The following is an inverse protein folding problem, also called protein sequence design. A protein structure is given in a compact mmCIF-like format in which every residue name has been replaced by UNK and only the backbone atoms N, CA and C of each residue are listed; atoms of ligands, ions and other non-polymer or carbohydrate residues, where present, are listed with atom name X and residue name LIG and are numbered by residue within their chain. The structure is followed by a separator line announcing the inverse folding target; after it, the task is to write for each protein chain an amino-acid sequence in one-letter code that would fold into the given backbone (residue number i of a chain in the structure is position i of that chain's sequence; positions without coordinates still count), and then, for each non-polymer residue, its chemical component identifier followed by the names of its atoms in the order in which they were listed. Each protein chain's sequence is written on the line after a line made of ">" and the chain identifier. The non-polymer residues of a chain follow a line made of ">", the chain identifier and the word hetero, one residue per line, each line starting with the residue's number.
data_IF_508689296480
#
_entry.id   IF_508689296480
#
_cell.length_a   1.000
_cell.length_b   1.000
_cell.length_c   1.000
_cell.angle_alpha   90.00
_cell.angle_beta   90.00
_cell.angle_gamma   90.00
#
_symmetry.space_group_name_H-M   'P 1'
#
loop_
_entity.id
_entity.type
_entity.pdbx_description
1 polymer ?
#
# COMPACT_ATOMS: atom_id res chain seq x y z
N UNK A 1 0.78 12.53 9.93
CA UNK A 1 2.03 14.24 9.57
C UNK A 1 3.11 13.74 9.87
N UNK A 2 3.75 13.20 10.60
CA UNK A 2 5.18 12.89 10.36
C UNK A 2 5.95 12.32 9.37
N UNK A 3 5.22 11.05 8.90
CA UNK A 3 5.60 10.52 7.97
C UNK A 3 5.60 11.21 6.33
N UNK A 4 4.24 12.65 5.98
CA UNK A 4 4.64 13.16 5.19
C UNK A 4 5.69 13.99 5.34
N UNK A 5 5.92 14.64 6.77
CA UNK A 5 7.01 15.37 6.75
C UNK A 5 8.55 14.84 6.60
N UNK A 6 8.55 13.44 7.35
CA UNK A 6 9.92 12.95 6.50
C UNK A 6 10.21 12.66 5.02
N UNK A 7 8.88 11.94 4.34
CA UNK A 7 9.17 11.38 3.06
C UNK A 7 9.60 12.75 2.02
N UNK A 8 9.18 14.20 3.12
CA UNK A 8 9.43 15.68 2.13
C UNK A 8 10.81 15.78 1.92
N UNK A 9 11.32 15.64 3.95
CA UNK A 9 12.37 15.99 3.59
C UNK A 9 13.65 15.09 3.35
N UNK A 10 13.16 14.01 2.84
CA UNK A 10 13.67 12.78 2.72
C UNK A 10 14.32 13.08 1.00
N UNK A 11 12.95 13.35 0.26
CA UNK A 11 12.62 13.44 -1.33
C UNK A 11 13.78 14.64 -1.88
N UNK A 12 13.99 15.38 -0.76
CA UNK A 12 14.61 17.08 -1.13
C UNK A 12 15.94 16.44 -0.60
N UNK A 13 15.88 15.57 0.10
CA UNK A 13 17.78 15.31 0.58
C UNK A 13 18.16 14.58 -0.45
N UNK A 14 17.24 13.86 -0.99
CA UNK A 14 18.13 12.82 -2.06
C UNK A 14 18.05 13.35 -3.18
N UNK A 15 17.84 14.54 -3.45
CA UNK A 15 17.68 15.61 -5.24
C UNK A 15 16.54 14.34 -6.16
N UNK A 16 15.84 13.68 -5.54
CA UNK A 16 14.32 12.78 -6.10
C UNK A 16 13.49 13.33 -6.65
N UNK A 17 13.36 14.80 -6.04
CA UNK A 17 12.35 15.54 -6.03
C UNK A 17 11.49 15.54 -7.76
N UNK A 18 10.67 14.49 -7.80
CA UNK A 18 10.29 14.83 -9.62
C UNK A 18 8.56 15.05 -8.88
N UNK A 19 7.86 16.37 -9.70
CA UNK A 19 6.77 16.11 -9.68
C UNK A 19 6.21 14.91 -10.50
N UNK A 20 5.35 14.04 -10.41
CA UNK A 20 4.72 13.23 -11.20
C UNK A 20 2.96 13.68 -11.74
N UNK A 21 2.99 14.09 -12.82
CA UNK A 21 1.41 14.10 -12.58
C UNK A 21 0.57 13.12 -13.72
N UNK A 22 -0.36 12.77 -13.10
CA UNK A 22 -0.80 11.99 -13.97
C UNK A 22 -0.73 11.83 -15.10
N UNK A 23 -0.53 11.04 -16.55
CA UNK A 23 -0.24 10.98 -18.02
C UNK A 23 -1.60 10.53 -18.57
N UNK A 24 -2.61 9.84 -17.82
CA UNK A 24 -3.80 9.10 -18.40
C UNK A 24 -4.95 9.02 -17.74
N UNK A 25 -5.91 9.24 -17.79
CA UNK A 25 -6.93 9.33 -16.85
C UNK A 25 -7.76 7.63 -16.95
N UNK A 26 -7.02 6.60 -17.94
CA UNK A 26 -7.48 5.44 -17.65
C UNK A 26 -6.28 4.83 -16.04
N UNK A 27 -5.19 5.65 -15.87
CA UNK A 27 -4.37 5.66 -14.98
C UNK A 27 -4.81 6.01 -13.49
N UNK A 28 -5.44 6.89 -13.64
CA UNK A 28 -6.45 7.55 -12.11
C UNK A 28 -7.57 7.03 -11.79
N UNK A 29 -8.22 6.62 -12.82
CA UNK A 29 -9.16 5.40 -12.40
C UNK A 29 -8.77 4.52 -11.97
N UNK A 30 -7.97 3.49 -12.51
CA UNK A 30 -6.93 2.28 -11.92
C UNK A 30 -6.44 2.72 -10.35
N UNK A 31 -5.76 3.89 -9.86
CA UNK A 31 -4.98 4.06 -8.80
C UNK A 31 -5.85 4.40 -7.98
N UNK A 32 -7.41 4.91 -8.65
CA UNK A 32 -8.26 5.53 -7.27
C UNK A 32 -9.02 4.37 -6.68
N UNK A 33 -9.73 3.28 -7.90
CA UNK A 33 -9.77 1.98 -7.44
C UNK A 33 -9.06 1.05 -6.62
N UNK A 34 -7.87 1.12 -6.96
CA UNK A 34 -6.97 0.39 -5.79
C UNK A 34 -7.02 1.37 -4.42
N UNK A 35 -7.11 2.48 -4.45
CA UNK A 35 -7.11 3.04 -3.32
C UNK A 35 -8.10 2.73 -2.31
N UNK A 36 -9.40 2.92 -3.22
CA UNK A 36 -10.88 3.04 -2.77
C UNK A 36 -10.77 0.92 -1.99
N UNK A 37 -10.14 0.08 -2.80
CA UNK A 37 -10.16 -1.44 -2.38
C UNK A 37 -8.94 -1.42 -1.21
N UNK A 38 -7.74 -0.62 -1.41
CA UNK A 38 -6.95 -0.79 -0.30
C UNK A 38 -7.29 -0.31 1.00
N UNK A 39 -8.21 0.83 1.03
CA UNK A 39 -8.89 1.58 2.23
C UNK A 39 -9.97 0.03 2.77
N UNK A 40 -11.00 -0.77 2.33
CA UNK A 40 -11.89 -0.98 2.55
C UNK A 40 -11.29 -2.51 3.04
N UNK A 41 -9.71 -2.60 2.29
CA UNK A 41 -9.69 -3.85 3.03
C UNK A 41 -8.60 -4.07 4.48
N UNK A 42 -8.06 -2.76 4.52
CA UNK A 42 -7.53 -2.20 5.64
C UNK A 42 -8.03 -2.21 6.53
N UNK A 43 -9.54 -1.62 6.62
CA UNK A 43 -10.34 -1.48 7.78
C UNK A 43 -10.84 -3.01 7.89
N UNK A 44 -11.35 -4.12 7.15
CA UNK A 44 -11.72 -5.25 7.51
C UNK A 44 -10.49 -6.01 7.77
N UNK A 45 -9.42 -5.87 7.83
CA UNK A 45 -7.90 -6.40 8.42
C UNK A 45 -7.74 -5.76 9.93
N UNK A 46 -8.70 -4.69 10.46
CA UNK A 46 -8.03 -4.13 11.65
C UNK A 46 -7.00 -3.26 11.42
N UNK A 47 -6.15 -2.75 10.45
CA UNK A 47 -4.97 -2.78 10.48
C UNK A 47 -4.48 -1.85 9.00
N UNK A 48 -3.51 -2.06 9.25
CA UNK A 48 -2.51 -1.31 7.64
C UNK A 48 -1.11 -2.59 7.82
N UNK A 49 -0.36 -2.55 6.77
CA UNK A 49 0.92 -3.73 6.44
C UNK A 49 1.96 -2.60 7.55
N UNK A 50 2.07 -1.51 7.44
CA UNK A 50 2.30 -1.33 9.05
C UNK A 50 1.80 -1.50 10.37
N UNK A 51 0.86 -1.54 10.67
CA UNK A 51 0.22 -2.23 12.34
C UNK A 51 0.66 -3.90 12.44
N UNK A 52 -0.30 -4.38 11.09
CA UNK A 52 -0.42 -5.52 11.12
C UNK A 52 1.23 -6.40 11.10
N UNK A 53 1.87 -5.65 9.83
CA UNK A 53 2.94 -6.88 9.96
C UNK A 53 4.67 -6.24 10.51
N UNK A 54 4.41 -4.93 11.17
CA UNK A 54 5.67 -4.54 11.52
C UNK A 54 5.50 -4.44 13.09
N UNK A 55 4.31 -4.30 13.52
CA UNK A 55 3.92 -3.90 15.21
C UNK A 55 3.19 -5.72 15.45
N UNK A 56 2.51 -5.70 14.65
CA UNK A 56 1.76 -7.43 15.15
C UNK A 56 2.42 -8.63 14.76
N UNK A 57 3.57 -8.45 14.21
CA UNK A 57 4.34 -9.99 14.08
C UNK A 57 5.25 -9.71 15.45
N UNK A 58 5.56 -8.12 15.79
CA UNK A 58 6.73 -8.72 16.91
C UNK A 58 5.75 -9.02 18.63
N UNK A 59 4.55 -8.98 18.24
CA UNK A 59 3.83 -9.17 19.53
C UNK A 59 2.98 -10.89 19.45
N UNK A 60 3.86 -11.34 18.60
CA UNK A 60 3.76 -12.93 18.01
C UNK A 60 2.14 -13.76 18.01
N UNK A 61 1.24 -12.48 17.80
CA UNK A 61 -0.28 -12.63 17.52
C UNK A 61 -0.53 -13.83 15.73
N UNK A 62 -1.15 -14.94 16.22
CA UNK A 62 -1.28 -15.58 15.20
C UNK A 62 -2.19 -15.03 14.07
N UNK A 63 -2.86 -14.20 14.60
CA UNK A 63 -4.09 -13.49 13.72
C UNK A 63 -3.32 -12.27 12.88
N UNK A 64 -2.08 -11.82 13.64
CA UNK A 64 -1.22 -10.72 12.38
C UNK A 64 -0.57 -11.59 11.28
N UNK A 65 -0.07 -12.88 11.27
CA UNK A 65 0.67 -13.68 10.50
C UNK A 65 -0.43 -13.64 9.81
N UNK A 66 -1.66 -14.12 9.96
CA UNK A 66 -2.98 -14.73 8.92
C UNK A 66 -3.36 -13.65 8.16
N UNK A 67 -3.56 -12.49 9.07
CA UNK A 67 -3.82 -11.18 7.89
C UNK A 67 -2.83 -10.36 7.30
N UNK A 68 -1.29 -10.42 7.69
CA UNK A 68 -0.15 -10.24 6.92
C UNK A 68 -0.31 -11.35 5.26
N UNK A 69 -0.52 -12.76 5.68
CA UNK A 69 -0.46 -13.66 4.47
C UNK A 69 -1.85 -13.25 3.50
N UNK A 70 -2.59 -12.97 4.01
CA UNK A 70 -4.37 -12.63 3.33
C UNK A 70 -3.90 -11.25 2.27
N UNK A 71 -3.10 -10.18 2.87
CA UNK A 71 -2.33 -8.39 2.21
C UNK A 71 -2.14 -9.01 0.92
N UNK A 72 -0.33 -9.76 1.42
CA UNK A 72 0.06 -10.36 0.52
C UNK A 72 -0.02 -10.83 -0.78
N UNK A 73 -1.15 -12.12 -0.44
CA UNK A 73 -1.47 -12.85 -1.44
C UNK A 73 -2.43 -11.65 -2.24
N UNK A 74 -3.37 -10.95 -1.79
CA UNK A 74 -4.49 -10.26 -2.24
C UNK A 74 -3.14 -9.15 -3.67
N UNK A 75 -2.17 -8.67 -2.96
CA UNK A 75 -1.38 -7.72 -3.68
C UNK A 75 -0.76 -8.36 -4.64
N UNK A 76 -0.24 -10.15 -4.60
CA UNK A 76 0.36 -10.58 -5.70
C UNK A 76 -0.74 -11.04 -6.59
N UNK A 77 -1.77 -11.15 -6.41
CA UNK A 77 -3.32 -11.59 -7.67
C UNK A 77 -3.88 -10.48 -8.02
N UNK A 78 -3.68 -8.83 -7.24
CA UNK A 78 -3.85 -8.07 -8.02
C UNK A 78 -2.49 -7.85 -8.80
N UNK A 79 -1.69 -8.00 -8.64
CA UNK A 79 -0.77 -7.80 -9.80
C UNK A 79 -0.58 -8.50 -10.56
N UNK A 80 -0.86 -9.43 -10.75
CA UNK A 80 -0.89 -10.35 -11.90
C UNK A 80 -2.16 -10.25 -12.80
N UNK A 81 -3.06 -10.19 -12.01
CA UNK A 81 -4.30 -9.52 -13.01
C UNK A 81 -4.33 -8.15 -13.39
N UNK A 82 -3.25 -7.12 -13.30
CA UNK A 82 -2.61 -6.38 -14.10
C UNK A 82 -1.80 -6.98 -15.22
N UNK A 83 -1.10 -7.65 -14.67
CA UNK A 83 -0.14 -7.93 -15.78
C UNK A 83 -0.71 -8.78 -17.19
N UNK A 84 -1.83 -9.66 -16.33
CA UNK A 84 -2.62 -10.73 -17.64
C UNK A 84 -3.09 -9.48 -18.43
N UNK A 85 -3.88 -8.18 -17.86
CA UNK A 85 -4.41 -7.57 -18.92
C UNK A 85 -3.60 -6.50 -19.73
N UNK A 86 -2.64 -6.16 -19.61
CA UNK A 86 -1.53 -5.96 -20.45
C UNK A 86 -1.24 -6.62 -21.68
#
# INVERSE_FOLDING_TARGET
>A
FGVIFGAFLGAITSGRFRLATFQDSSDTLRNMFGAVLMGVGGVMALGCTIGQAVTGVSTLAIGSIIAFVAIVLGGVVGIRTIENMA
#
